data_IF_046095277307
#
_entry.id   IF_046095277307
#
_cell.length_a   1.000
_cell.length_b   1.000
_cell.length_c   1.000
_cell.angle_alpha   90.00
_cell.angle_beta   90.00
_cell.angle_gamma   90.00
#
_symmetry.space_group_name_H-M   'P 1'
#
loop_
_entity.id
_entity.type
_entity.pdbx_description
1 polymer ?
#
# COMPACT_ATOMS: atom_id res chain seq x y z
N UNK A 1 20.17 -3.23 20.96
CA UNK A 1 20.31 -2.20 20.33
C UNK A 1 21.48 -2.02 20.12
N UNK A 2 21.73 -1.43 18.60
CA UNK A 2 23.38 -1.50 18.30
C UNK A 2 23.72 -0.49 18.84
N UNK A 3 24.85 -0.12 19.36
CA UNK A 3 25.71 1.34 20.12
C UNK A 3 26.53 1.88 19.47
N UNK A 4 26.63 2.97 18.81
CA UNK A 4 28.41 3.10 17.96
C UNK A 4 29.48 2.34 18.60
N UNK A 5 30.82 2.91 17.80
CA UNK A 5 31.76 2.86 18.52
C UNK A 5 32.23 2.67 18.91
N UNK A 6 33.39 2.81 20.22
CA UNK A 6 34.10 3.48 20.65
C UNK A 6 34.99 4.32 20.47
N UNK A 7 35.79 3.86 19.35
CA UNK A 7 36.39 4.93 18.69
C UNK A 7 35.69 5.73 17.78
N UNK A 8 34.05 6.15 17.73
CA UNK A 8 33.54 7.07 16.84
C UNK A 8 32.76 7.88 17.75
N UNK A 9 32.45 7.37 19.21
CA UNK A 9 32.16 7.96 19.97
C UNK A 9 33.07 9.09 20.74
N UNK A 10 34.25 9.08 20.55
CA UNK A 10 35.26 10.04 21.10
C UNK A 10 35.59 11.40 19.73
N UNK A 11 34.77 11.41 18.84
CA UNK A 11 35.00 12.01 17.54
C UNK A 11 33.84 12.93 17.25
N UNK A 12 33.13 12.95 18.44
CA UNK A 12 31.61 13.91 18.33
C UNK A 12 30.59 13.73 19.99
N UNK A 13 29.28 14.17 19.47
CA UNK A 13 28.63 14.12 20.24
C UNK A 13 27.46 13.46 19.84
N UNK A 14 27.66 12.50 18.40
CA UNK A 14 26.79 11.66 17.79
C UNK A 14 25.94 10.59 18.86
N UNK A 15 24.45 9.97 18.97
CA UNK A 15 23.71 9.44 19.82
C UNK A 15 24.48 8.67 19.56
N UNK A 16 24.35 8.13 21.26
CA UNK A 16 25.75 6.61 21.28
C UNK A 16 24.45 5.26 21.07
N UNK A 17 23.39 5.00 21.59
CA UNK A 17 22.28 4.18 20.96
C UNK A 17 21.63 4.96 20.14
N UNK A 18 21.97 3.62 19.24
CA UNK A 18 21.58 3.99 17.65
C UNK A 18 19.89 3.60 17.69
N UNK A 19 19.05 3.30 18.15
CA UNK A 19 18.04 2.41 17.99
C UNK A 19 17.96 1.06 17.86
N UNK A 20 16.89 0.85 17.41
CA UNK A 20 16.87 -0.78 16.43
C UNK A 20 16.66 -0.42 14.90
N UNK A 21 17.63 -1.34 14.00
CA UNK A 21 17.13 -1.53 12.65
C UNK A 21 15.66 -1.57 12.35
N UNK A 22 15.19 -1.30 11.17
CA UNK A 22 14.07 -1.47 10.62
C UNK A 22 13.31 -3.01 10.73
N UNK A 23 14.22 -3.98 10.38
CA UNK A 23 14.44 -5.29 9.85
C UNK A 23 14.51 -5.03 11.59
N UNK A 24 15.21 -5.41 12.86
CA UNK A 24 15.45 -5.59 14.59
C UNK A 24 13.98 -5.10 14.82
N UNK A 25 13.67 -3.94 14.50
CA UNK A 25 12.07 -3.26 15.30
C UNK A 25 11.13 -4.21 14.70
N UNK A 26 11.00 -4.76 13.62
CA UNK A 26 9.74 -5.32 12.58
C UNK A 26 10.13 -6.94 13.29
N UNK A 27 11.24 -6.99 13.68
CA UNK A 27 11.37 -8.43 13.87
C UNK A 27 11.18 -8.81 15.85
N UNK A 28 11.48 -7.16 16.48
CA UNK A 28 11.00 -7.44 18.02
C UNK A 28 9.42 -7.44 18.27
N UNK A 29 8.74 -6.28 17.23
CA UNK A 29 7.29 -6.19 17.17
C UNK A 29 6.83 -7.53 17.09
N UNK A 30 7.11 -8.21 16.04
CA UNK A 30 6.62 -9.56 16.12
C UNK A 30 6.38 -10.72 16.82
N UNK A 31 7.57 -10.26 17.65
CA UNK A 31 7.83 -11.55 18.86
C UNK A 31 6.72 -11.76 20.20
N UNK A 32 5.90 -10.49 20.18
CA UNK A 32 5.13 -10.43 21.35
C UNK A 32 4.03 -11.23 21.43
N UNK A 33 3.08 -11.56 20.34
CA UNK A 33 2.27 -12.32 19.95
C UNK A 33 1.86 -13.15 19.37
N UNK A 34 2.98 -14.29 18.26
CA UNK A 34 2.51 -15.54 17.79
C UNK A 34 3.55 -15.81 18.84
N UNK A 35 2.78 -17.33 19.50
CA UNK A 35 3.23 -18.49 20.27
C UNK A 35 4.03 -19.16 19.82
N UNK A 36 3.65 -19.15 17.88
CA UNK A 36 4.45 -20.51 17.10
C UNK A 36 5.67 -20.18 16.70
N UNK A 37 6.14 -18.46 17.42
CA UNK A 37 7.85 -18.30 16.58
C UNK A 37 8.19 -18.25 18.44
N UNK A 38 7.90 -18.43 19.06
CA UNK A 38 8.42 -18.20 20.50
C UNK A 38 9.21 -19.80 20.70
N UNK A 39 10.37 -19.14 21.11
CA UNK A 39 11.31 -20.44 21.70
C UNK A 39 11.62 -20.00 23.38
N UNK A 40 10.17 -19.54 23.97
CA UNK A 40 10.04 -19.74 25.38
C UNK A 40 11.65 -19.48 26.24
N UNK A 41 12.56 -18.72 25.46
CA UNK A 41 13.22 -17.87 26.19
C UNK A 41 13.32 -17.61 27.52
N UNK A 42 11.90 -16.48 27.83
CA UNK A 42 11.63 -16.06 28.69
C UNK A 42 12.05 -14.60 29.10
N UNK A 43 13.20 -14.34 27.93
CA UNK A 43 13.85 -12.81 28.41
C UNK A 43 12.77 -12.17 27.64
N UNK A 44 11.48 -11.92 27.58
CA UNK A 44 10.75 -11.06 27.46
C UNK A 44 9.79 -10.59 28.94
N UNK A 45 9.79 -11.70 29.77
CA UNK A 45 9.33 -11.82 30.94
C UNK A 45 10.19 -10.92 31.34
N UNK A 46 11.35 -11.32 32.17
CA UNK A 46 12.49 -10.31 32.49
C UNK A 46 12.47 -9.05 32.51
N UNK A 47 12.41 -8.56 30.70
CA UNK A 47 12.64 -6.98 30.33
C UNK A 47 10.92 -6.62 30.89
N UNK A 48 10.33 -7.36 30.96
CA UNK A 48 8.76 -6.59 31.37
C UNK A 48 8.99 -6.08 32.87
N UNK A 49 9.16 -4.70 32.91
CA UNK A 49 8.70 -4.14 34.23
C UNK A 49 7.23 -3.88 34.93
N UNK A 50 6.32 -4.44 33.68
CA UNK A 50 5.14 -3.81 34.35
C UNK A 50 4.82 -5.53 35.01
N UNK A 51 5.36 -6.54 35.18
CA UNK A 51 5.27 -7.60 35.67
C UNK A 51 4.20 -8.73 34.56
N UNK A 52 3.73 -7.87 33.19
CA UNK A 52 2.41 -8.11 32.71
C UNK A 52 2.41 -9.18 31.27
N UNK A 53 3.25 -10.13 31.65
CA UNK A 53 3.66 -11.06 30.01
C UNK A 53 3.54 -12.31 31.27
N UNK A 54 2.28 -13.56 30.87
CA UNK A 54 2.12 -14.51 31.40
C UNK A 54 1.85 -16.04 30.20
N UNK A 55 2.86 -16.52 30.71
CA UNK A 55 3.14 -17.47 29.33
C UNK A 55 1.55 -18.93 29.63
N UNK A 56 1.11 -19.08 30.37
CA UNK A 56 0.27 -19.95 30.74
C UNK A 56 -1.16 -19.29 30.38
N UNK A 57 -1.32 -18.48 30.28
CA UNK A 57 -2.62 -17.63 29.82
C UNK A 57 -3.51 -18.52 28.78
N UNK A 58 -4.83 -18.64 29.12
CA UNK A 58 -5.55 -19.88 28.07
C UNK A 58 -6.72 -18.57 27.56
N UNK A 59 -7.27 -19.53 26.55
CA UNK A 59 -8.16 -19.11 25.99
C UNK A 59 -9.64 -18.90 26.65
N UNK A 60 -10.52 -17.57 26.80
CA UNK A 60 -11.81 -17.86 28.00
C UNK A 60 -12.68 -17.40 26.98
N UNK A 61 -13.95 -17.89 27.41
CA UNK A 61 -15.69 -17.33 26.60
C UNK A 61 -16.25 -16.85 27.43
N UNK A 62 -16.69 -15.69 27.18
CA UNK A 62 -17.50 -14.23 27.63
C UNK A 62 -18.91 -14.39 27.58
N UNK A 63 -19.71 -14.91 27.84
CA UNK A 63 -20.84 -14.33 27.75
C UNK A 63 -21.43 -12.97 27.83
N UNK A 64 -21.69 -12.55 26.83
CA UNK A 64 -22.72 -11.32 26.42
C UNK A 64 -23.95 -11.12 26.52
N UNK A 65 -24.73 -10.77 27.57
CA UNK A 65 -26.29 -10.15 27.30
C UNK A 65 -26.54 -9.00 26.36
N UNK A 66 -26.75 -9.36 25.11
CA UNK A 66 -26.63 -8.05 24.19
C UNK A 66 -27.88 -7.96 23.54
N UNK A 67 -28.46 -6.79 23.67
CA UNK A 67 -29.79 -6.24 22.87
C UNK A 67 -29.75 -5.94 21.29
N UNK A 68 -28.72 -5.94 20.88
CA UNK A 68 -28.36 -5.72 19.05
C UNK A 68 -26.72 -6.04 19.33
N UNK A 69 -26.87 -6.06 17.84
CA UNK A 69 -25.07 -6.75 17.31
C UNK A 69 -24.83 -5.54 16.09
N UNK A 70 -24.11 -5.01 16.16
CA UNK A 70 -23.35 -4.52 14.52
C UNK A 70 -22.84 -4.97 13.85
N UNK A 71 -22.74 -5.42 12.23
CA UNK A 71 -21.52 -5.73 11.75
C UNK A 71 -20.93 -4.96 10.80
N UNK A 72 -19.97 -4.89 11.11
CA UNK A 72 -18.69 -3.62 10.24
C UNK A 72 -17.66 -4.63 10.10
N UNK A 73 -17.75 -5.95 9.31
CA UNK A 73 -16.49 -6.78 8.82
C UNK A 73 -15.54 -6.05 7.86
N UNK A 74 -15.88 -4.97 6.98
CA UNK A 74 -15.40 -4.26 6.39
C UNK A 74 -15.03 -5.02 5.11
N UNK A 75 -13.36 -4.83 4.16
CA UNK A 75 -13.02 -5.01 3.25
C UNK A 75 -11.77 -5.43 2.98
N UNK A 76 -11.28 -6.53 2.19
CA UNK A 76 -9.83 -6.71 1.81
C UNK A 76 -9.91 -6.19 0.73
N UNK A 77 -8.21 -5.85 0.42
CA UNK A 77 -7.69 -5.50 -1.07
C UNK A 77 -8.04 -6.73 -2.00
N UNK A 78 -8.14 -6.32 -3.53
CA UNK A 78 -8.02 -7.07 -4.61
C UNK A 78 -6.53 -7.74 -4.54
N UNK A 79 -6.30 -8.87 -4.21
CA UNK A 79 -4.85 -9.37 -4.56
C UNK A 79 -4.74 -9.08 -6.42
N UNK A 80 -3.74 -7.81 -6.51
CA UNK A 80 -3.32 -7.72 -7.77
C UNK A 80 -2.28 -8.71 -8.31
N UNK A 81 -1.96 -9.59 -7.76
CA UNK A 81 -0.71 -10.48 -8.29
C UNK A 81 -1.79 -11.82 -9.10
N UNK A 82 -3.34 -11.71 -9.05
CA UNK A 82 -3.92 -12.84 -9.98
C UNK A 82 -3.93 -11.60 -11.59
N UNK A 83 -3.57 -10.37 -11.92
CA UNK A 83 -3.19 -9.83 -12.99
C UNK A 83 -1.93 -9.85 -13.24
N UNK A 84 -0.98 -11.33 -13.95
CA UNK A 84 -0.02 -11.28 -14.21
C UNK A 84 0.34 -9.80 -15.42
N UNK A 85 -0.06 -10.13 -16.35
CA UNK A 85 -0.18 -8.94 -17.03
C UNK A 85 0.32 -7.59 -16.66
N UNK A 86 0.07 -7.26 -15.58
CA UNK A 86 0.21 -5.86 -14.64
C UNK A 86 1.56 -5.78 -13.88
N UNK A 87 1.67 -7.21 -13.57
CA UNK A 87 3.58 -7.20 -13.30
C UNK A 87 3.38 -6.59 -11.69
N UNK A 88 2.54 -7.11 -10.84
CA UNK A 88 2.58 -6.94 -9.15
C UNK A 88 3.46 -7.90 -8.63
N UNK A 89 3.38 -9.28 -9.27
CA UNK A 89 3.77 -10.04 -8.35
C UNK A 89 5.75 -10.45 -9.18
N UNK A 90 5.91 -9.46 -9.58
CA UNK A 90 7.05 -10.03 -10.16
C UNK A 90 7.75 -8.70 -10.99
N UNK A 91 7.32 -7.86 -10.77
CA UNK A 91 8.06 -5.97 -11.03
C UNK A 91 8.16 -5.48 -9.78
N UNK A 92 9.50 -5.34 -9.09
CA UNK A 92 9.33 -4.77 -7.79
C UNK A 92 8.74 -3.10 -7.59
N UNK A 93 8.95 -2.56 -8.88
CA UNK A 93 8.07 -1.51 -8.74
C UNK A 93 6.73 -0.98 -9.50
N UNK A 94 6.20 -2.71 -9.47
CA UNK A 94 4.76 -2.30 -9.37
C UNK A 94 4.24 -2.17 -8.14
N UNK A 95 3.59 -1.80 -7.35
CA UNK A 95 2.90 -1.39 -5.91
C UNK A 95 1.70 -1.16 -6.24
N UNK A 96 0.53 -1.92 -5.02
CA UNK A 96 -0.70 -1.92 -5.19
C UNK A 96 -0.81 -0.28 -4.24
N UNK A 97 -2.25 0.08 -4.67
CA UNK A 97 -2.18 2.09 -4.03
C UNK A 97 -1.90 1.79 -2.72
N UNK A 98 -2.26 0.80 -2.28
CA UNK A 98 -2.28 0.70 0.02
C UNK A 98 -0.56 0.39 0.34
N UNK A 99 0.27 -0.05 -0.25
CA UNK A 99 1.56 -0.10 -0.54
C UNK A 99 2.18 1.34 -1.18
N UNK A 100 1.55 1.96 -1.83
CA UNK A 100 1.53 3.36 -2.33
C UNK A 100 1.62 4.20 -0.93
N UNK A 101 0.79 4.06 -0.48
CA UNK A 101 -0.01 5.02 0.81
C UNK A 101 0.98 4.51 2.30
N UNK A 102 1.73 3.55 2.35
CA UNK A 102 2.87 3.09 3.45
C UNK A 102 3.97 4.08 2.72
N UNK A 103 4.32 4.17 1.39
CA UNK A 103 5.44 4.99 1.16
C UNK A 103 5.41 5.96 1.07
N UNK A 104 4.47 6.89 1.01
CA UNK A 104 3.92 8.61 0.85
C UNK A 104 3.34 8.72 2.75
N UNK A 105 3.50 7.54 3.41
CA UNK A 105 3.15 8.07 4.63
C UNK A 105 4.44 8.71 5.34
N UNK A 106 4.38 9.89 5.96
CA UNK A 106 5.42 10.16 6.92
C UNK A 106 5.81 9.14 8.24
N UNK A 107 5.06 8.62 8.78
CA UNK A 107 5.44 7.32 9.54
C UNK A 107 5.27 5.47 8.74
N UNK A 108 5.41 5.50 7.50
CA UNK A 108 6.13 4.70 6.48
C UNK A 108 7.18 4.65 6.65
N UNK A 109 7.24 2.82 5.82
CA UNK A 109 8.92 2.66 5.67
C UNK A 109 9.62 3.34 4.81
N UNK A 110 9.40 4.54 3.90
CA UNK A 110 9.80 5.51 3.25
C UNK A 110 10.07 6.98 3.55
N UNK A 111 9.06 7.34 5.54
CA UNK A 111 8.99 8.16 6.10
C UNK A 111 8.33 9.68 4.48
N UNK A 112 7.67 9.05 3.67
CA UNK A 112 6.99 9.96 2.70
C UNK A 112 7.84 9.96 1.33
N UNK A 113 9.05 8.94 1.00
CA UNK A 113 9.85 9.34 0.02
C UNK A 113 9.52 8.35 -0.76
N UNK A 114 9.20 9.03 -2.19
CA UNK A 114 8.54 8.28 -3.28
C UNK A 114 9.54 7.74 -3.81
N UNK A 115 10.36 6.81 -3.72
CA UNK A 115 11.17 6.18 -4.21
C UNK A 115 10.92 4.76 -4.86
N UNK A 116 11.70 4.11 -5.76
CA UNK A 116 12.18 2.98 -6.57
C UNK A 116 12.53 1.52 -5.33
N UNK A 117 11.18 0.53 -5.66
CA UNK A 117 11.84 -0.27 -4.39
C UNK A 117 12.59 -1.16 -5.17
N UNK A 118 13.01 -1.89 -6.11
CA UNK A 118 14.61 -1.95 -6.81
C UNK A 118 15.73 -1.65 -6.60
N UNK A 119 15.96 -0.16 -6.28
CA UNK A 119 17.05 0.28 -5.97
C UNK A 119 17.16 1.81 -5.52
N UNK A 120 16.04 1.96 -5.04
CA UNK A 120 15.90 2.96 -4.01
C UNK A 120 16.03 4.51 -4.62
N UNK A 121 15.92 4.58 -5.91
CA UNK A 121 16.33 6.04 -6.39
C UNK A 121 15.13 6.64 -6.39
N UNK A 122 15.13 8.16 -6.49
CA UNK A 122 14.14 8.77 -6.94
C UNK A 122 13.36 8.89 -7.92
N UNK A 123 11.48 8.56 -7.79
CA UNK A 123 10.90 8.53 -9.04
C UNK A 123 10.46 9.53 -9.51
N UNK A 124 11.18 9.63 -11.05
CA UNK A 124 10.58 11.50 -11.38
C UNK A 124 9.29 11.18 -12.39
N UNK A 125 9.19 10.06 -12.92
CA UNK A 125 7.61 9.27 -13.16
C UNK A 125 7.17 8.32 -12.97
N UNK A 126 5.69 8.50 -12.50
CA UNK A 126 4.81 8.08 -11.61
C UNK A 126 3.43 7.67 -12.32
N UNK A 127 3.07 6.40 -12.78
CA UNK A 127 1.58 6.01 -13.23
C UNK A 127 1.02 5.09 -12.66
N UNK A 128 -0.51 5.62 -12.55
CA UNK A 128 -1.59 5.19 -11.82
C UNK A 128 -2.53 4.04 -12.48
N UNK A 129 -2.24 2.97 -12.32
CA UNK A 129 -3.76 1.99 -13.83
C UNK A 129 -4.43 1.78 -12.81
N UNK A 130 -5.09 2.09 -13.27
CA UNK A 130 -7.44 2.38 -12.91
C UNK A 130 -7.71 0.43 -12.88
N UNK A 131 -8.99 0.41 -11.95
CA UNK A 131 -9.65 -0.59 -11.69
C UNK A 131 -8.89 -2.04 -11.95
N UNK A 132 -7.76 -1.94 -11.34
CA UNK A 132 -6.67 -3.71 -11.05
C UNK A 132 -8.00 -3.94 -9.77
N UNK A 133 -8.72 -5.12 -10.55
CA UNK A 133 -9.33 -6.27 -9.69
C UNK A 133 -11.08 -5.66 -9.66
N UNK A 134 -11.55 -4.71 -10.65
CA UNK A 134 -12.77 -4.05 -11.11
C UNK A 134 -13.26 -3.94 -12.26
N UNK A 135 -14.59 -4.39 -12.52
CA UNK A 135 -14.71 -3.67 -13.70
C UNK A 135 -14.24 -5.10 -14.87
N UNK A 136 -13.81 -6.01 -14.40
CA UNK A 136 -13.68 -7.18 -15.34
C UNK A 136 -14.74 -8.27 -15.25
N UNK A 137 -14.31 -9.46 -15.62
CA UNK A 137 -15.65 -10.28 -15.92
C UNK A 137 -15.69 -11.33 -14.66
N UNK A 138 -14.92 -11.25 -13.55
CA UNK A 138 -15.06 -11.74 -12.62
C UNK A 138 -15.67 -10.89 -11.49
N UNK A 139 -14.99 -9.64 -11.30
CA UNK A 139 -15.63 -8.54 -10.59
C UNK A 139 -16.11 -7.61 -11.36
N UNK A 140 -17.74 -8.06 -11.70
CA UNK A 140 -18.28 -7.23 -12.75
C UNK A 140 -18.69 -5.90 -11.86
N UNK A 141 -18.24 -5.41 -10.69
CA UNK A 141 -18.74 -3.92 -9.46
C UNK A 141 -17.31 -3.05 -9.76
N UNK A 142 -17.98 -2.11 -9.22
CA UNK A 142 -16.74 -0.73 -9.46
C UNK A 142 -16.14 -0.87 -7.80
N UNK A 143 -15.59 -0.60 -6.91
CA UNK A 143 -15.01 -0.34 -5.93
C UNK A 143 -14.80 1.04 -5.62
N UNK A 144 -15.55 2.37 -6.34
CA UNK A 144 -16.19 3.10 -5.76
C UNK A 144 -15.32 4.49 -5.24
N UNK A 145 -14.47 3.92 -4.81
CA UNK A 145 -12.88 5.10 -4.22
C UNK A 145 -11.48 5.27 -4.90
N UNK A 146 -11.41 3.85 -6.16
CA UNK A 146 -10.20 4.16 -6.55
C UNK A 146 -10.10 5.55 -7.39
N UNK A 147 -10.74 5.71 -8.01
CA UNK A 147 -10.76 7.16 -8.73
C UNK A 147 -10.32 8.34 -7.51
N UNK A 148 -10.80 8.33 -6.98
CA UNK A 148 -10.66 9.38 -5.24
C UNK A 148 -9.05 9.05 -4.82
N UNK A 149 -8.78 7.80 -4.51
CA UNK A 149 -7.66 8.11 -3.99
C UNK A 149 -6.83 7.81 -4.44
N UNK A 150 -6.64 7.56 -5.96
CA UNK A 150 -5.26 7.65 -6.68
C UNK A 150 -5.35 9.39 -7.73
N UNK A 151 -6.29 9.74 -7.51
CA UNK A 151 -6.13 11.30 -7.38
C UNK A 151 -5.24 11.72 -6.61
N UNK A 152 -5.63 11.72 -5.01
CA UNK A 152 -5.32 12.46 -3.99
C UNK A 152 -4.11 11.52 -3.58
N UNK A 153 -3.09 10.53 -3.99
CA UNK A 153 -2.11 9.66 -3.93
C UNK A 153 -1.53 10.42 -5.16
N UNK A 154 -1.69 11.06 -6.15
CA UNK A 154 -1.36 11.78 -7.18
C UNK A 154 -0.82 12.90 -6.92
N UNK A 155 -1.84 13.73 -6.24
CA UNK A 155 -1.57 15.17 -5.63
C UNK A 155 -0.45 15.15 -4.51
N UNK A 156 -0.57 14.60 -3.49
CA UNK A 156 0.09 14.18 -2.07
C UNK A 156 1.71 14.50 -3.06
N UNK A 157 1.62 12.73 -3.66
CA UNK A 157 3.26 12.71 -4.22
C UNK A 157 4.28 14.14 -4.64
N UNK A 158 3.07 14.69 -5.67
CA UNK A 158 3.65 15.95 -6.71
C UNK A 158 4.33 16.75 -5.53
N UNK A 159 2.87 17.04 -4.07
CA UNK A 159 3.07 17.92 -2.90
C UNK A 159 4.31 17.47 -2.27
N UNK A 160 4.78 16.39 -2.32
CA UNK A 160 6.03 15.80 -1.31
C UNK A 160 7.33 15.58 -2.50
N UNK A 161 7.67 15.86 -3.65
CA UNK A 161 8.42 15.70 -4.45
C UNK A 161 8.04 16.92 -5.87
N UNK A 162 8.81 18.17 -5.56
CA UNK A 162 8.52 19.15 -6.49
C UNK A 162 9.24 18.11 -7.87
N UNK A 163 8.75 18.51 -8.92
CA UNK A 163 8.62 17.92 -10.34
C UNK A 163 8.61 16.99 -10.88
N UNK A 164 7.92 15.98 -9.90
CA UNK A 164 7.54 14.57 -9.96
C UNK A 164 5.97 14.48 -11.59
N UNK A 165 6.36 13.62 -12.41
CA UNK A 165 5.16 13.76 -13.32
C UNK A 165 4.10 12.33 -12.91
N UNK A 166 3.02 12.84 -12.57
CA UNK A 166 1.96 12.09 -12.30
C UNK A 166 1.06 11.67 -13.53
N UNK A 167 0.85 10.53 -14.06
CA UNK A 167 0.15 10.12 -14.77
C UNK A 167 -1.28 9.08 -14.60
N UNK A 168 -2.28 9.14 -14.44
CA UNK A 168 -3.53 8.28 -14.27
C UNK A 168 -4.35 7.86 -15.53
N UNK A 169 -4.04 6.41 -15.89
CA UNK A 169 -4.81 5.53 -17.03
C UNK A 169 -6.21 5.07 -16.43
N UNK A 170 -7.33 5.46 -17.11
CA UNK A 170 -8.74 5.89 -16.50
C UNK A 170 -9.58 4.94 -17.76
N UNK A 171 -10.80 4.68 -17.50
CA UNK A 171 -11.73 4.25 -18.46
C UNK A 171 -12.65 5.41 -18.10
N UNK A 172 -13.24 5.28 -16.91
CA UNK A 172 -14.51 6.34 -16.61
C UNK A 172 -13.93 6.73 -15.50
N UNK A 173 -13.61 8.45 -14.74
CA UNK A 173 -13.56 8.75 -13.89
C UNK A 173 -15.24 9.08 -12.72
N UNK A 174 -15.03 8.45 -11.86
CA UNK A 174 -15.92 8.59 -10.77
C UNK A 174 -15.74 9.22 -9.72
N UNK A 175 -16.10 10.82 -10.03
CA UNK A 175 -16.07 11.60 -8.41
C UNK A 175 -17.07 12.58 -8.20
N UNK A 176 -18.12 11.09 -8.02
CA UNK A 176 -19.36 11.47 -7.71
C UNK A 176 -19.45 12.04 -6.11
N UNK A 177 -18.91 12.37 -5.55
CA UNK A 177 -19.05 12.68 -4.21
C UNK A 177 -19.12 14.57 -4.35
N UNK A 178 -19.78 15.00 -2.95
CA UNK A 178 -19.58 16.28 -2.59
C UNK A 178 -17.97 16.98 -3.04
N UNK A 179 -17.65 17.88 -3.49
CA UNK A 179 -16.30 18.29 -4.10
C UNK A 179 -15.62 17.40 -4.78
N UNK A 180 -15.83 16.45 -5.35
CA UNK A 180 -14.98 15.61 -5.95
C UNK A 180 -14.59 15.53 -6.98
N UNK A 181 -15.55 16.47 -7.98
CA UNK A 181 -15.37 17.27 -9.49
C UNK A 181 -14.44 18.20 -9.54
N UNK A 182 -14.54 19.08 -8.11
CA UNK A 182 -13.60 20.18 -7.80
C UNK A 182 -12.29 19.41 -7.59
N UNK A 183 -12.01 18.61 -7.00
CA UNK A 183 -10.79 18.16 -6.59
C UNK A 183 -10.02 17.35 -7.79
N UNK A 184 -10.78 16.79 -8.57
CA UNK A 184 -10.27 16.23 -10.32
C UNK A 184 -9.61 17.62 -10.76
N UNK A 185 -10.76 18.65 -10.74
CA UNK A 185 -10.20 19.39 -12.18
C UNK A 185 -8.68 20.75 -11.22
N UNK A 186 -8.86 20.74 -9.50
CA UNK A 186 -7.15 20.67 -8.95
C UNK A 186 -6.27 20.06 -9.62
N UNK A 187 -6.71 18.59 -9.39
CA UNK A 187 -5.45 17.45 -9.90
C UNK A 187 -4.85 17.88 -11.08
N UNK A 188 -5.75 18.34 -12.26
CA UNK A 188 -5.43 18.69 -13.19
C UNK A 188 -4.35 19.76 -13.21
N UNK A 189 -4.85 20.78 -12.83
CA UNK A 189 -4.24 22.09 -12.46
C UNK A 189 -2.91 22.03 -11.95
N UNK A 190 -2.63 20.98 -10.97
CA UNK A 190 -1.12 20.99 -10.49
C UNK A 190 -0.62 20.27 -11.84
N UNK A 191 -1.25 19.79 -12.70
CA UNK A 191 0.04 18.82 -13.55
C UNK A 191 -0.61 17.09 -13.37
N UNK A 192 -1.69 17.43 -12.87
CA UNK A 192 -1.52 15.22 -12.79
C UNK A 192 -2.22 15.00 -14.48
N UNK A 193 -1.74 14.38 -14.94
CA UNK A 193 -2.05 13.84 -16.31
C UNK A 193 -3.20 12.54 -16.81
N UNK A 194 -4.16 12.81 -17.02
CA UNK A 194 -5.23 11.95 -16.83
C UNK A 194 -5.22 10.99 -18.71
N UNK A 195 -5.23 9.84 -18.31
CA UNK A 195 -5.16 9.59 -20.22
C UNK A 195 -6.31 8.14 -19.88
N UNK A 196 -7.29 8.59 -20.83
CA UNK A 196 -8.14 7.81 -20.85
C UNK A 196 -8.34 6.28 -22.03
N UNK A 197 -7.69 5.41 -20.80
CA UNK A 197 -6.99 4.40 -21.45
C UNK A 197 -7.02 3.13 -20.24
N UNK A 198 -7.69 1.69 -20.76
CA UNK A 198 -7.40 0.79 -19.92
C UNK A 198 -6.05 -0.09 -20.55
N UNK A 199 -4.75 -0.08 -20.12
CA UNK A 199 -3.64 -0.70 -20.05
C UNK A 199 -4.08 -2.13 -20.49
N UNK A 200 -3.08 -2.54 -20.71
CA UNK A 200 -3.09 -3.74 -21.37
C UNK A 200 -2.14 -4.73 -20.62
N UNK A 201 -1.37 -4.27 -20.51
CA UNK A 201 0.30 -4.97 -19.87
C UNK A 201 0.87 -3.75 -18.76
N UNK A 202 1.93 -4.17 -18.64
CA UNK A 202 3.13 -3.21 -18.14
C UNK A 202 4.26 -4.24 -18.19
N UNK A 203 5.15 -3.69 -19.34
CA UNK A 203 6.28 -4.40 -19.44
C UNK A 203 7.19 -3.91 -18.56
N UNK A 204 8.56 -4.85 -18.76
CA UNK A 204 10.22 -4.13 -17.92
C UNK A 204 11.02 -3.83 -19.17
N UNK A 205 11.30 -2.21 -19.32
CA UNK A 205 12.66 -2.02 -20.22
C UNK A 205 14.15 -2.08 -19.95
N UNK A 206 14.40 -3.60 -20.25
CA UNK A 206 15.58 -4.40 -19.80
C UNK A 206 16.68 -3.43 -19.40
N UNK A 207 17.34 -2.14 -20.74
CA UNK A 207 18.15 -1.53 -20.62
C UNK A 207 18.10 -0.65 -19.82
N UNK A 208 17.03 -0.02 -18.78
CA UNK A 208 16.79 1.15 -18.39
C UNK A 208 15.98 0.69 -17.02
N UNK A 209 15.32 -0.47 -16.81
CA UNK A 209 14.34 -0.63 -15.25
C UNK A 209 13.61 -0.57 -15.49
N UNK A 210 13.06 0.46 -16.42
CA UNK A 210 11.85 1.39 -16.38
C UNK A 210 10.64 0.34 -16.73
N UNK A 211 9.03 0.74 -16.42
CA UNK A 211 8.12 0.27 -16.66
C UNK A 211 7.28 1.21 -17.89
N UNK A 212 7.47 0.34 -18.84
CA UNK A 212 6.73 0.68 -20.24
C UNK A 212 4.88 0.14 -20.06
N UNK A 213 3.90 1.36 -20.42
CA UNK A 213 2.88 1.29 -20.55
C UNK A 213 2.48 1.83 -22.37
N UNK A 214 2.06 0.70 -22.80
CA UNK A 214 1.45 1.13 -24.35
C UNK A 214 -0.14 1.36 -23.98
N UNK A 215 -0.47 2.47 -24.85
CA UNK A 215 -1.83 3.54 -25.00
C UNK A 215 -2.06 3.77 -26.03
N UNK A 216 -3.19 3.92 -26.34
CA UNK A 216 -3.94 4.98 -27.21
C UNK A 216 -4.30 6.23 -26.97
N UNK A 217 -3.32 7.27 -27.87
CA UNK A 217 -3.35 8.99 -27.64
C UNK A 217 -5.03 9.22 -28.15
N UNK A 218 -5.28 10.61 -27.44
CA UNK A 218 -6.62 11.35 -28.13
C UNK A 218 -6.81 11.83 -29.37
N UNK A 219 -5.32 11.49 -30.20
CA UNK A 219 -5.43 11.30 -31.86
C UNK A 219 -6.27 9.51 -32.10
N UNK A 220 -5.68 8.62 -31.47
CA UNK A 220 -6.38 6.99 -32.23
C UNK A 220 -5.03 6.96 -32.33
N UNK A 221 -3.62 7.26 -32.24
CA UNK A 221 -2.14 6.44 -32.69
C UNK A 221 -1.64 5.51 -31.09
N UNK A 222 -1.33 4.47 -31.39
CA UNK A 222 -0.59 3.64 -30.34
C UNK A 222 0.71 4.26 -30.11
N UNK A 223 1.14 4.44 -28.74
CA UNK A 223 1.92 5.29 -28.41
C UNK A 223 2.70 4.85 -26.65
N UNK A 224 3.63 4.58 -26.47
CA UNK A 224 3.62 4.42 -24.85
C UNK A 224 4.59 5.25 -24.05
N UNK A 225 4.52 5.39 -22.88
CA UNK A 225 5.37 5.97 -22.10
C UNK A 225 5.85 5.30 -21.06
N UNK A 226 7.17 5.28 -20.40
CA UNK A 226 8.33 4.79 -19.84
C UNK A 226 8.05 5.15 -18.14
N UNK A 227 7.74 4.70 -17.36
CA UNK A 227 7.53 5.20 -15.59
C UNK A 227 8.67 4.43 -15.12
N UNK A 228 9.51 4.90 -13.75
CA UNK A 228 10.22 4.17 -12.43
C UNK A 228 9.31 3.76 -11.34
N UNK A 229 7.81 4.33 -11.29
CA UNK A 229 7.24 3.25 -10.76
C UNK A 229 5.63 3.33 -11.31
N UNK A 230 5.01 2.04 -11.13
CA UNK A 230 3.08 1.75 -11.57
C UNK A 230 3.06 1.61 -10.10
N UNK A 231 1.92 2.01 -9.55
CA UNK A 231 0.73 1.95 -8.73
C UNK A 231 -0.45 1.76 -9.23
N UNK A 232 -0.99 -0.14 -9.11
CA UNK A 232 -2.46 -0.59 -9.52
C UNK A 232 -3.21 0.14 -8.32
N UNK A 233 -4.42 1.09 -9.11
CA UNK A 233 -5.07 0.93 -8.21
C UNK A 233 -6.80 -0.18 -8.08
N UNK A 234 -6.25 -0.72 -7.02
CA UNK A 234 -6.52 -2.03 -6.63
C UNK A 234 -7.95 -1.91 -5.87
N UNK A 235 -8.97 -2.97 -6.36
CA UNK A 235 -10.37 -3.30 -5.84
C UNK A 235 -10.67 -2.96 -4.60
N UNK A 236 -11.33 -3.39 -4.49
CA UNK A 236 -11.97 -3.94 -2.69
C UNK A 236 -13.09 -4.97 -3.06
N UNK A 237 -12.67 -6.19 -2.21
CA UNK A 237 -13.45 -7.10 -1.98
C UNK A 237 -13.69 -7.69 -0.37
N UNK A 238 -14.88 -8.14 -0.33
CA UNK A 238 -15.36 -9.32 0.71
C UNK A 238 -14.28 -9.73 1.29
N UNK A 239 -14.12 -9.73 2.61
CA UNK A 239 -13.24 -10.37 3.30
C UNK A 239 -13.33 -12.46 3.19
N UNK A 240 -12.50 -13.31 2.98
CA UNK A 240 -12.55 -14.46 2.90
C UNK A 240 -14.04 -15.31 3.72
N UNK A 241 -13.58 -14.41 5.02
CA UNK A 241 -14.36 -15.40 5.70
C UNK A 241 -15.92 -14.72 6.22
N UNK A 242 -15.93 -13.21 5.46
CA UNK A 242 -17.32 -12.65 5.25
C UNK A 242 -18.21 -14.05 5.64
N UNK A 243 -18.49 -14.80 4.37
CA UNK A 243 -19.46 -15.79 4.87
C UNK A 243 -19.73 -16.44 5.68
N UNK A 244 -18.67 -17.06 6.72
CA UNK A 244 -18.78 -17.80 7.71
C UNK A 244 -19.42 -17.34 8.63
N UNK A 245 -18.78 -15.36 9.09
CA UNK A 245 -19.44 -14.71 9.74
C UNK A 245 -20.66 -14.77 9.66
N UNK A 246 -21.50 -14.47 8.24
CA UNK A 246 -22.41 -14.58 8.00
C UNK A 246 -23.61 -15.51 8.70
N UNK A 247 -23.05 -16.42 8.38
CA UNK A 247 -23.61 -17.91 9.03
C UNK A 247 -23.94 -18.47 10.46
N UNK A 248 -22.56 -17.45 11.12
CA UNK A 248 -22.86 -17.63 12.45
C UNK A 248 -23.90 -16.50 12.93
N UNK A 249 -24.28 -15.25 12.65
CA UNK A 249 -25.12 -14.54 13.08
C UNK A 249 -26.79 -14.47 12.29
N UNK A 250 -26.66 -15.68 11.94
CA UNK A 250 -27.98 -15.76 10.41
C UNK A 250 -28.09 -15.17 9.63
N UNK A 251 -27.03 -14.56 8.43
CA UNK A 251 -27.36 -13.92 7.95
C UNK A 251 -26.85 -14.37 6.60
N UNK A 252 -27.63 -14.68 5.45
CA UNK A 252 -27.30 -15.44 4.15
C UNK A 252 -26.65 -14.35 3.03
#
# INVERSE_FOLDING_TARGET
MPVLSVEERVQGFAEVEMGYSEEEAMREASRCLHCTVCSECLQCVEACKADAIDHEMEDSTVCLDVGAVVLAPGFTLYDTDGRIELGSAWLPDVVTSLQFERILSASGPYEGQVVRLSNGEHVERLAFVQCAGSRDEEHDYCSSVCCMYATKEAIIAMEHQPGLECTIFFMDLRAFGKGFDAYYERAKELGVRFVRCRPSSVELVDETGDLRIEFIDEQGHSVHDDFDLVVLSAGLQPNADVRSFGERVGID
#
